data_IF_289978335082
#
_entry.id   IF_289978335082
#
_cell.length_a   1.000
_cell.length_b   1.000
_cell.length_c   1.000
_cell.angle_alpha   90.00
_cell.angle_beta   90.00
_cell.angle_gamma   90.00
#
_symmetry.space_group_name_H-M   'P 1'
#
loop_
_entity.id
_entity.type
_entity.pdbx_description
1 polymer ?
#
# COMPACT_ATOMS: atom_id res chain seq x y z
N UNK A 1 6.45 33.22 -9.65
CA UNK A 1 6.98 33.72 -10.74
C UNK A 1 8.47 33.26 -10.80
N UNK A 2 8.90 33.30 -9.51
CA UNK A 2 10.74 33.31 -9.53
C UNK A 2 11.18 31.69 -9.97
N UNK A 3 10.47 30.77 -9.65
CA UNK A 3 11.11 29.74 -9.49
C UNK A 3 10.70 28.69 -11.02
N UNK A 4 10.10 29.24 -11.90
CA UNK A 4 9.76 28.92 -13.28
C UNK A 4 11.06 29.28 -14.31
N UNK A 5 11.36 30.70 -13.58
CA UNK A 5 12.42 31.28 -14.56
C UNK A 5 14.24 30.75 -14.48
N UNK A 6 14.08 29.83 -13.19
CA UNK A 6 14.93 29.27 -13.06
C UNK A 6 15.49 28.10 -13.71
N UNK A 7 14.14 27.07 -13.87
CA UNK A 7 14.41 25.92 -14.59
C UNK A 7 14.75 26.05 -16.06
N UNK A 8 13.78 27.29 -16.58
CA UNK A 8 14.12 27.76 -18.27
C UNK A 8 15.71 28.07 -18.08
N UNK A 9 16.44 28.67 -17.39
CA UNK A 9 17.69 28.18 -17.77
C UNK A 9 18.81 27.88 -17.70
N UNK A 10 18.54 26.59 -16.87
CA UNK A 10 19.12 25.67 -16.25
C UNK A 10 18.88 24.38 -17.57
N UNK A 11 17.73 24.25 -18.28
CA UNK A 11 17.38 23.52 -19.41
C UNK A 11 18.28 24.23 -20.70
N UNK A 12 18.41 25.57 -21.14
CA UNK A 12 19.09 25.94 -21.98
C UNK A 12 20.58 26.23 -22.13
N UNK A 13 20.82 25.86 -20.53
CA UNK A 13 22.70 25.47 -20.37
C UNK A 13 22.48 23.89 -20.85
N UNK A 14 21.81 23.17 -20.50
CA UNK A 14 21.84 21.62 -21.29
C UNK A 14 21.70 21.16 -22.29
N UNK A 15 21.07 21.93 -23.07
CA UNK A 15 20.58 21.65 -24.78
C UNK A 15 21.98 22.66 -25.56
N UNK A 16 23.08 23.51 -24.77
CA UNK A 16 24.27 23.55 -25.17
C UNK A 16 25.73 23.17 -25.16
N UNK A 17 25.61 22.08 -24.04
CA UNK A 17 26.37 20.97 -23.89
C UNK A 17 25.83 20.18 -24.49
N UNK A 18 24.79 19.45 -25.21
CA UNK A 18 24.75 18.64 -25.63
C UNK A 18 24.99 18.72 -27.60
N UNK A 19 24.88 20.32 -27.78
CA UNK A 19 25.16 20.34 -29.17
C UNK A 19 26.14 20.16 -29.86
N UNK A 20 27.38 20.34 -28.41
CA UNK A 20 28.66 20.46 -28.85
C UNK A 20 29.72 19.38 -28.52
N UNK A 21 29.02 17.99 -28.23
CA UNK A 21 29.58 16.77 -28.33
C UNK A 21 28.62 15.75 -29.37
N UNK A 22 28.33 16.16 -30.16
CA UNK A 22 28.16 15.10 -31.45
C UNK A 22 27.14 14.37 -31.31
N UNK A 23 26.04 14.62 -30.09
CA UNK A 23 25.06 13.52 -30.06
C UNK A 23 23.96 13.93 -31.25
N UNK A 24 23.19 12.24 -31.75
CA UNK A 24 22.18 12.68 -32.45
C UNK A 24 21.23 12.73 -31.27
N UNK A 25 20.27 13.84 -31.55
CA UNK A 25 19.07 13.96 -30.26
C UNK A 25 17.98 13.13 -31.35
N UNK A 26 17.53 12.30 -30.90
CA UNK A 26 16.55 11.47 -31.76
C UNK A 26 15.55 12.37 -31.71
N UNK A 27 14.94 13.32 -32.86
CA UNK A 27 13.70 13.88 -32.98
C UNK A 27 12.72 12.96 -32.38
N UNK A 28 11.85 13.87 -31.62
CA UNK A 28 10.58 13.06 -30.82
C UNK A 28 9.60 13.38 -31.66
N UNK A 29 8.66 11.71 -32.23
CA UNK A 29 7.56 11.87 -33.37
C UNK A 29 6.97 13.17 -33.13
N UNK A 30 6.22 13.87 -34.15
CA UNK A 30 5.31 15.09 -33.82
C UNK A 30 4.19 14.58 -33.03
N UNK A 31 4.04 13.60 -32.76
CA UNK A 31 2.80 13.00 -32.11
C UNK A 31 2.97 13.20 -30.32
N UNK A 32 4.11 12.36 -30.26
CA UNK A 32 4.88 12.24 -28.80
C UNK A 32 5.20 13.98 -27.90
N UNK A 33 5.07 14.88 -28.97
CA UNK A 33 5.43 16.48 -28.86
C UNK A 33 3.73 17.19 -28.55
N UNK A 34 2.95 15.88 -29.46
CA UNK A 34 1.27 16.50 -29.26
C UNK A 34 0.58 16.46 -28.40
N UNK A 35 0.81 15.09 -27.60
CA UNK A 35 0.87 14.37 -26.62
C UNK A 35 1.18 14.89 -25.33
N UNK A 36 2.53 15.36 -25.22
CA UNK A 36 3.13 16.09 -24.32
C UNK A 36 2.36 17.67 -24.18
N UNK A 37 2.08 18.06 -25.31
CA UNK A 37 1.56 19.88 -24.72
C UNK A 37 0.20 19.20 -24.54
N UNK A 38 -0.58 18.27 -24.89
CA UNK A 38 -1.81 17.94 -24.28
C UNK A 38 -1.85 17.81 -22.55
N UNK A 39 -0.76 16.99 -21.97
CA UNK A 39 -0.70 17.20 -20.90
C UNK A 39 -0.10 18.06 -20.30
N UNK A 40 0.88 18.71 -20.55
CA UNK A 40 1.00 20.06 -20.11
C UNK A 40 -0.27 21.09 -19.72
N UNK A 41 -1.01 21.14 -21.04
CA UNK A 41 -2.03 21.98 -20.91
C UNK A 41 -3.16 21.30 -19.70
N UNK A 42 -3.29 19.91 -19.59
CA UNK A 42 -3.88 19.52 -18.74
C UNK A 42 -3.37 19.84 -17.07
N UNK A 43 -2.06 19.91 -16.83
CA UNK A 43 -1.32 19.96 -15.43
C UNK A 43 -1.54 21.54 -15.20
N UNK A 44 -1.77 22.45 -16.04
CA UNK A 44 -1.38 23.73 -15.46
C UNK A 44 -2.92 24.30 -15.47
N UNK A 45 -3.79 23.28 -15.84
CA UNK A 45 -5.37 23.95 -15.05
C UNK A 45 -5.38 24.08 -13.65
N UNK A 46 -5.61 24.93 -13.12
CA UNK A 46 -5.50 24.66 -11.71
C UNK A 46 -6.50 23.17 -11.01
N UNK A 47 -5.92 22.67 -10.37
CA UNK A 47 -6.63 21.23 -10.17
C UNK A 47 -6.83 21.36 -8.15
N UNK A 48 -8.25 21.64 -8.16
CA UNK A 48 -8.95 22.19 -7.20
C UNK A 48 -9.47 20.58 -6.79
N UNK A 49 -8.50 20.56 -4.75
CA UNK A 49 -8.63 19.43 -4.46
C UNK A 49 -10.01 19.05 -4.14
N UNK A 50 -11.08 19.66 -4.46
CA UNK A 50 -12.46 19.10 -5.12
C UNK A 50 -12.44 18.10 -6.02
N UNK A 51 -11.90 18.33 -6.92
CA UNK A 51 -11.89 16.77 -7.86
C UNK A 51 -11.67 15.68 -7.73
N UNK A 52 -10.93 15.40 -6.28
CA UNK A 52 -10.33 14.41 -5.56
C UNK A 52 -11.67 13.80 -4.82
N UNK A 53 -13.11 14.12 -4.95
CA UNK A 53 -14.33 14.15 -4.05
C UNK A 53 -13.73 14.10 -2.52
N UNK A 54 -13.03 14.71 -2.11
CA UNK A 54 -12.89 15.28 -0.93
C UNK A 54 -12.84 17.06 -0.54
N UNK A 55 -13.93 17.32 0.42
CA UNK A 55 -13.51 18.74 0.76
C UNK A 55 -12.58 18.85 1.37
N UNK A 56 -12.51 20.23 1.54
CA UNK A 56 -10.94 20.84 2.07
C UNK A 56 -11.31 20.52 3.25
N UNK A 57 -10.13 20.47 4.28
CA UNK A 57 -10.64 20.10 5.48
C UNK A 57 -10.85 21.81 6.14
N UNK A 58 -11.86 21.81 7.09
CA UNK A 58 -12.06 23.07 7.44
C UNK A 58 -11.58 23.81 7.83
N UNK A 59 -11.18 25.13 7.61
CA UNK A 59 -10.15 25.86 8.21
C UNK A 59 -9.63 25.71 9.72
N UNK A 60 -8.77 25.64 10.07
CA UNK A 60 -8.64 25.48 11.35
C UNK A 60 -8.08 27.07 11.96
N UNK A 61 -9.24 26.82 12.87
CA UNK A 61 -9.00 27.65 13.72
C UNK A 61 -7.78 27.67 14.15
N UNK A 62 -6.44 28.73 13.84
CA UNK A 62 -5.06 29.21 14.56
C UNK A 62 -5.82 30.23 15.55
N UNK A 63 -6.24 29.75 16.64
CA UNK A 63 -6.36 30.87 17.52
C UNK A 63 -4.96 31.68 17.84
N UNK A 64 -4.41 32.37 17.00
CA UNK A 64 -3.21 33.14 17.83
C UNK A 64 -3.53 33.61 19.55
N UNK A 65 -3.85 32.93 20.24
CA UNK A 65 -3.23 33.28 21.69
C UNK A 65 -2.19 34.60 21.83
N UNK A 66 -2.14 35.71 21.68
CA UNK A 66 -1.56 36.94 22.23
C UNK A 66 -0.64 36.51 23.41
N UNK A 67 0.32 36.48 23.96
CA UNK A 67 1.13 36.23 25.37
C UNK A 67 1.71 37.39 25.72
N UNK A 68 1.24 37.95 26.66
CA UNK A 68 1.68 39.49 27.06
C UNK A 68 3.05 38.96 28.00
N UNK A 69 4.47 39.31 27.23
CA UNK A 69 5.16 40.45 28.29
C UNK A 69 6.23 39.54 29.16
N UNK A 70 7.19 39.62 28.85
CA UNK A 70 8.37 39.17 29.02
C UNK A 70 8.58 38.83 30.76
N UNK A 71 9.53 37.67 31.51
CA UNK A 71 10.33 38.00 32.42
C UNK A 71 11.80 37.12 32.43
N UNK A 72 12.47 37.43 32.55
CA UNK A 72 14.15 37.09 32.80
C UNK A 72 14.54 35.72 33.26
N UNK A 73 15.43 34.99 32.66
CA UNK A 73 16.57 34.17 33.20
C UNK A 73 16.60 33.98 34.70
N UNK A 74 16.72 33.01 35.14
CA UNK A 74 17.69 32.41 36.27
C UNK A 74 17.70 30.56 35.95
N UNK A 75 19.13 30.61 35.60
CA UNK A 75 19.41 29.25 35.76
C UNK A 75 19.42 28.53 37.28
N UNK A 76 18.79 27.49 37.63
CA UNK A 76 19.43 26.42 38.68
C UNK A 76 18.95 25.41 38.31
N UNK A 77 19.83 24.22 37.93
CA UNK A 77 20.17 23.04 38.07
C UNK A 77 19.93 22.13 39.54
N UNK A 78 18.51 21.41 39.81
CA UNK A 78 19.15 20.51 40.38
C UNK A 78 18.24 18.90 39.83
N UNK A 79 19.48 17.76 39.51
CA UNK A 79 18.69 16.56 39.65
C UNK A 79 17.66 15.91 40.49
N UNK A 80 16.55 15.11 40.24
CA UNK A 80 16.48 14.41 41.08
C UNK A 80 15.82 13.02 39.78
N UNK A 81 16.48 12.12 40.49
CA UNK A 81 15.92 11.26 39.75
C UNK A 81 14.62 10.50 40.29
N UNK A 82 13.36 9.85 39.94
CA UNK A 82 12.52 9.49 40.27
C UNK A 82 12.05 8.22 39.40
N UNK A 83 11.98 7.09 40.22
CA UNK A 83 11.43 5.77 39.33
C UNK A 83 9.98 5.47 39.57
N UNK A 84 9.21 5.87 38.51
CA UNK A 84 7.81 5.82 38.59
C UNK A 84 7.76 3.92 38.37
N UNK A 85 7.22 3.26 39.10
CA UNK A 85 7.30 1.60 38.81
C UNK A 85 5.99 1.34 39.00
N UNK A 86 5.49 0.70 37.40
CA UNK A 86 4.38 0.18 37.15
C UNK A 86 4.02 -0.78 38.36
N UNK A 87 2.71 -0.86 39.00
CA UNK A 87 1.60 -1.49 39.95
C UNK A 87 1.25 -3.05 39.03
N UNK A 88 2.07 -3.70 39.04
CA UNK A 88 1.81 -5.37 38.37
C UNK A 88 0.52 -5.99 39.20
N UNK A 89 -0.85 -5.82 38.82
CA UNK A 89 -1.58 -6.51 39.43
C UNK A 89 -1.86 -7.35 38.52
N UNK A 90 -1.44 -8.68 39.54
CA UNK A 90 -1.38 -9.94 39.53
C UNK A 90 -2.65 -11.06 38.95
N UNK A 91 -3.06 -11.10 38.47
CA UNK A 91 -4.22 -12.32 37.93
C UNK A 91 -3.69 -13.60 38.35
N UNK A 92 -4.81 -14.25 39.21
CA UNK A 92 -4.03 -15.36 39.51
C UNK A 92 -4.67 -16.56 38.21
N UNK A 93 -4.01 -17.22 38.43
CA UNK A 93 -4.01 -18.57 37.51
C UNK A 93 -5.48 -19.60 38.28
N UNK A 94 -6.50 -19.83 37.81
CA UNK A 94 -7.01 -21.16 38.14
C UNK A 94 -7.42 -21.72 36.61
N UNK A 95 -6.73 -23.37 37.53
CA UNK A 95 -7.09 -24.28 37.20
C UNK A 95 -8.49 -24.77 36.40
N UNK A 96 -8.10 -25.58 35.57
CA UNK A 96 -9.28 -26.21 35.04
C UNK A 96 -10.43 -26.85 35.48
N UNK A 97 -11.70 -26.49 34.84
CA UNK A 97 -13.24 -27.57 34.98
C UNK A 97 -13.92 -27.97 34.08
N UNK A 98 -13.59 -29.41 33.59
CA UNK A 98 -14.82 -29.73 32.65
C UNK A 98 -16.00 -30.11 33.57
N UNK A 99 -16.93 -29.37 32.48
CA UNK A 99 -18.47 -29.64 33.01
C UNK A 99 -19.25 -28.92 32.17
N UNK A 100 -20.09 -29.96 31.49
CA UNK A 100 -21.71 -29.75 30.71
C UNK A 100 -22.37 -28.79 31.75
N UNK A 101 -22.61 -27.82 31.98
CA UNK A 101 -24.40 -27.25 32.81
C UNK A 101 -24.28 -25.73 31.90
N UNK A 102 -25.87 -26.77 31.92
CA UNK A 102 -27.21 -25.16 31.63
C UNK A 102 -27.18 -24.18 32.62
N UNK A 103 -26.63 -22.78 32.51
CA UNK A 103 -27.10 -21.85 32.82
C UNK A 103 -27.38 -20.79 32.58
N UNK A 104 -28.45 -20.32 32.64
CA UNK A 104 -29.33 -18.76 32.31
C UNK A 104 -28.86 -18.02 33.05
N UNK A 105 -27.83 -17.27 32.30
CA UNK A 105 -27.46 -16.25 32.68
C UNK A 105 -27.03 -14.61 31.93
N UNK A 106 -28.22 -14.05 32.20
CA UNK A 106 -28.27 -12.53 31.72
C UNK A 106 -26.89 -11.51 31.46
N UNK A 107 -26.50 -12.07 29.82
CA UNK A 107 -25.40 -11.54 29.45
C UNK A 107 -25.17 -11.69 27.78
N UNK A 108 -24.91 -10.15 27.83
CA UNK A 108 -25.23 -10.13 26.23
C UNK A 108 -24.95 -11.08 25.37
N UNK A 109 -25.54 -11.47 24.79
CA UNK A 109 -24.87 -13.22 24.11
C UNK A 109 -24.10 -12.49 22.69
N UNK A 110 -23.43 -12.67 22.59
CA UNK A 110 -22.11 -12.25 21.05
C UNK A 110 -22.97 -12.98 20.34
N UNK A 111 -23.33 -11.95 19.31
CA UNK A 111 -23.12 -12.79 17.83
C UNK A 111 -21.96 -12.89 17.60
N UNK A 112 -21.53 -14.44 16.92
CA UNK A 112 -20.51 -15.38 16.66
C UNK A 112 -21.10 -15.40 14.85
N UNK A 113 -19.84 -14.50 14.03
CA UNK A 113 -20.35 -14.46 12.67
C UNK A 113 -19.57 -15.59 12.35
N UNK A 114 -17.99 -15.79 12.80
CA UNK A 114 -17.54 -16.98 12.40
C UNK A 114 -16.95 -17.76 13.70
N UNK A 115 -17.01 -19.19 13.75
CA UNK A 115 -16.12 -19.42 14.57
C UNK A 115 -14.67 -19.83 14.62
N UNK A 116 -13.54 -20.08 15.66
CA UNK A 116 -12.13 -20.09 15.37
C UNK A 116 -11.36 -21.02 14.17
N UNK A 117 -10.82 -19.69 12.96
CA UNK A 117 -10.46 -20.60 12.25
C UNK A 117 -9.32 -20.13 11.83
N UNK A 118 -8.38 -20.35 11.04
CA UNK A 118 -6.82 -19.64 10.72
C UNK A 118 -7.17 -18.04 10.53
N UNK A 119 -6.38 -17.30 11.09
CA UNK A 119 -6.88 -15.85 11.02
C UNK A 119 -6.69 -15.53 9.17
N UNK A 120 -6.10 -15.59 8.14
CA UNK A 120 -5.57 -15.64 6.58
C UNK A 120 -6.75 -16.00 5.96
N UNK A 121 -7.97 -16.80 6.81
CA UNK A 121 -8.98 -17.35 6.21
C UNK A 121 -10.29 -16.76 6.60
N UNK A 122 -10.40 -16.20 7.78
CA UNK A 122 -11.44 -15.46 8.44
C UNK A 122 -12.48 -14.27 7.66
N UNK A 123 -13.04 -14.45 8.63
CA UNK A 123 -14.23 -13.75 7.48
C UNK A 123 -13.82 -11.90 8.13
N UNK A 124 -13.10 -11.72 8.74
CA UNK A 124 -12.61 -10.39 9.20
C UNK A 124 -11.87 -9.79 8.15
N UNK A 125 -11.17 -10.40 6.66
CA UNK A 125 -11.07 -9.78 5.96
C UNK A 125 -12.26 -9.74 4.55
N UNK A 126 -13.38 -10.25 4.89
CA UNK A 126 -14.57 -10.33 4.07
C UNK A 126 -15.13 -8.87 4.34
N UNK A 127 -14.87 -9.09 5.81
CA UNK A 127 -16.17 -7.58 6.47
C UNK A 127 -14.58 -6.10 5.68
N UNK A 128 -13.75 -6.16 5.79
CA UNK A 128 -12.91 -5.50 5.38
C UNK A 128 -12.91 -5.14 3.72
N UNK A 129 -12.98 -5.90 3.17
CA UNK A 129 -13.35 -5.65 1.78
C UNK A 129 -14.55 -5.12 1.30
N UNK A 130 -15.43 -5.69 2.50
CA UNK A 130 -16.75 -5.21 1.98
C UNK A 130 -17.15 -3.34 2.21
N UNK A 131 -16.07 -3.11 3.28
CA UNK A 131 -15.92 -2.05 3.71
C UNK A 131 -15.93 -1.01 2.42
N UNK A 132 -14.64 -1.40 2.01
CA UNK A 132 -14.20 -0.80 0.79
C UNK A 132 -14.96 -0.62 -0.56
N UNK A 133 -15.51 -1.94 -0.72
CA UNK A 133 -16.63 -2.58 -2.12
C UNK A 133 -17.79 -1.28 -2.20
N UNK A 134 -18.76 -1.03 -0.46
CA UNK A 134 -19.34 -0.23 0.05
C UNK A 134 -19.13 1.27 -0.16
N UNK A 135 -18.15 1.72 0.67
CA UNK A 135 -17.37 2.96 0.72
C UNK A 135 -17.03 3.33 -0.41
N UNK A 136 -15.92 2.19 -1.42
CA UNK A 136 -15.28 3.09 -2.51
C UNK A 136 -14.59 4.16 -2.32
N UNK A 137 -14.36 5.00 -3.18
CA UNK A 137 -13.66 6.55 -3.19
C UNK A 137 -14.04 7.36 -1.87
N UNK A 138 -15.54 7.60 -0.89
CA UNK A 138 -15.80 8.05 -0.25
C UNK A 138 -14.80 7.36 1.55
N UNK A 139 -14.29 6.51 0.77
CA UNK A 139 -13.55 5.92 1.93
C UNK A 139 -12.34 7.06 2.67
N UNK A 140 -11.92 7.59 1.26
CA UNK A 140 -10.80 8.69 1.45
C UNK A 140 -11.43 10.23 1.85
N UNK A 141 -12.55 10.32 1.05
CA UNK A 141 -12.77 11.61 0.43
C UNK A 141 -13.74 11.82 2.01
N UNK A 142 -14.11 11.10 2.32
CA UNK A 142 -14.77 11.57 3.56
C UNK A 142 -13.55 11.48 4.83
N UNK A 143 -12.30 11.45 4.64
CA UNK A 143 -11.27 11.43 5.95
C UNK A 143 -11.39 10.15 6.88
N UNK A 144 -12.62 9.19 6.59
CA UNK A 144 -12.60 7.43 7.32
C UNK A 144 -11.16 6.81 7.18
N UNK A 145 -10.75 7.04 6.00
CA UNK A 145 -9.14 6.41 5.62
C UNK A 145 -8.18 7.52 5.88
N UNK A 146 -7.26 7.35 6.58
CA UNK A 146 -6.37 8.78 6.71
C UNK A 146 -5.05 8.24 5.44
N UNK A 147 -5.36 9.04 4.19
CA UNK A 147 -4.59 9.31 3.48
C UNK A 147 -3.45 9.78 3.00
N UNK A 148 -3.30 11.58 3.77
CA UNK A 148 -2.73 12.58 3.47
C UNK A 148 -1.29 12.48 3.34
N UNK A 149 -0.44 11.46 4.20
CA UNK A 149 0.43 11.46 4.19
C UNK A 149 1.01 10.80 2.94
N UNK A 150 0.46 9.78 2.41
CA UNK A 150 1.15 8.96 1.50
C UNK A 150 0.19 9.44 0.05
N UNK A 151 -0.76 10.11 0.19
CA UNK A 151 -0.88 10.56 -1.41
C UNK A 151 -0.68 12.45 -1.59
N UNK A 152 0.43 12.13 -1.80
CA UNK A 152 0.36 14.16 -1.85
C UNK A 152 1.67 14.12 -2.96
N UNK A 153 1.78 15.18 -3.61
CA UNK A 153 2.78 15.47 -5.12
C UNK A 153 4.43 15.20 -4.05
N UNK A 154 4.57 15.43 -2.67
CA UNK A 154 6.18 15.24 -2.49
C UNK A 154 6.36 14.07 -2.67
N UNK A 155 5.49 13.24 -2.32
CA UNK A 155 5.44 11.26 -1.86
C UNK A 155 5.67 10.96 -3.35
N UNK A 156 4.79 11.10 -4.08
CA UNK A 156 4.55 11.18 -5.44
C UNK A 156 6.03 11.27 -6.07
N UNK A 157 6.76 12.45 -6.29
CA UNK A 157 7.46 12.94 -6.62
C UNK A 157 9.15 12.00 -6.21
N UNK A 158 9.00 11.75 -4.70
CA UNK A 158 10.13 10.90 -3.97
C UNK A 158 10.16 9.74 -4.67
N UNK A 159 8.67 9.11 -4.84
CA UNK A 159 8.68 7.90 -5.54
C UNK A 159 9.19 7.36 -6.87
N UNK A 160 8.86 8.81 -7.69
CA UNK A 160 9.18 8.69 -9.33
C UNK A 160 10.89 9.00 -9.57
N UNK A 161 11.29 10.14 -8.41
CA UNK A 161 13.24 9.69 -8.11
C UNK A 161 13.77 8.63 -7.88
N UNK A 162 12.98 8.01 -6.85
CA UNK A 162 13.76 6.39 -6.62
C UNK A 162 13.63 5.31 -7.70
N UNK A 163 12.24 5.28 -8.40
CA UNK A 163 12.17 4.99 -9.76
C UNK A 163 13.35 5.42 -11.08
N UNK A 164 12.90 6.55 -11.20
CA UNK A 164 14.20 7.27 -12.18
C UNK A 164 15.68 6.69 -11.84
N UNK A 165 16.06 6.95 -10.76
CA UNK A 165 17.21 6.41 -10.46
C UNK A 165 17.48 4.70 -10.52
N UNK A 166 16.46 3.96 -9.81
CA UNK A 166 16.61 2.73 -10.38
C UNK A 166 16.90 2.75 -12.30
N UNK A 167 15.89 2.82 -12.70
CA UNK A 167 15.79 2.67 -14.58
C UNK A 167 17.29 3.17 -15.09
N UNK A 168 17.86 3.96 -14.36
CA UNK A 168 19.28 4.51 -15.09
C UNK A 168 20.28 3.48 -14.71
N UNK A 169 20.55 2.77 -13.14
CA UNK A 169 21.02 2.15 -12.83
C UNK A 169 20.91 0.74 -13.70
N UNK A 170 20.00 0.60 -13.97
CA UNK A 170 19.60 -0.93 -14.85
C UNK A 170 20.11 -0.60 -16.29
N UNK A 171 19.66 0.54 -17.12
CA UNK A 171 19.98 0.89 -17.91
C UNK A 171 21.52 1.09 -18.07
N UNK A 172 22.48 1.23 -17.36
CA UNK A 172 23.62 1.24 -17.53
C UNK A 172 24.42 -0.32 -17.00
N UNK A 173 23.13 -1.14 -16.79
CA UNK A 173 23.80 -2.39 -15.98
C UNK A 173 24.08 -3.25 -15.44
N UNK A 174 23.87 -2.08 -14.29
CA UNK A 174 24.03 -2.17 -12.69
C UNK A 174 23.32 -3.46 -11.89
N UNK A 175 23.63 -4.54 -11.27
CA UNK A 175 23.54 -5.47 -11.04
C UNK A 175 22.81 -6.44 -12.25
N UNK A 176 23.22 -6.09 -13.26
CA UNK A 176 23.23 -7.49 -13.86
C UNK A 176 21.76 -7.16 -15.12
N UNK A 177 20.91 -6.53 -14.27
CA UNK A 177 19.23 -6.34 -15.05
C UNK A 177 20.07 -5.19 -16.24
N UNK A 178 19.02 -5.68 -17.17
CA UNK A 178 19.15 -4.88 -18.76
C UNK A 178 17.55 -4.75 -18.67
N UNK A 179 16.93 -3.60 -19.31
CA UNK A 179 15.88 -2.67 -19.86
C UNK A 179 16.30 -2.75 -21.67
N UNK A 180 15.15 -3.08 -22.02
CA UNK A 180 14.82 -2.82 -23.76
C UNK A 180 14.14 -2.06 -23.37
N UNK A 181 14.80 -0.60 -24.19
CA UNK A 181 13.65 1.22 -24.07
C UNK A 181 12.70 0.60 -25.56
N UNK A 182 12.29 -0.12 -26.30
CA UNK A 182 11.75 -0.63 -27.45
C UNK A 182 10.34 -1.30 -26.58
N UNK A 183 10.97 -2.62 -25.21
CA UNK A 183 9.44 -2.88 -24.94
C UNK A 183 9.10 -1.83 -23.83
N UNK A 184 7.43 -1.92 -23.67
CA UNK A 184 7.02 -1.68 -22.45
C UNK A 184 7.61 -1.75 -20.50
N UNK A 185 7.91 -0.84 -20.17
CA UNK A 185 7.56 -0.69 -18.64
C UNK A 185 6.69 -0.76 -17.89
N UNK A 186 6.31 -1.78 -17.18
CA UNK A 186 5.00 -1.68 -15.79
C UNK A 186 5.40 -1.36 -14.94
N UNK A 187 4.61 -0.36 -14.36
CA UNK A 187 4.58 0.47 -13.53
C UNK A 187 2.97 0.03 -12.47
N UNK A 188 3.17 -0.82 -11.43
CA UNK A 188 1.94 -1.48 -11.15
C UNK A 188 1.82 -1.17 -9.56
N UNK A 189 0.64 -0.52 -9.11
CA UNK A 189 0.29 0.28 -8.16
C UNK A 189 -0.64 -0.89 -7.52
N UNK A 190 -0.76 -0.94 -6.32
CA UNK A 190 -1.64 -2.48 -5.90
C UNK A 190 -2.59 -1.37 -5.14
N UNK A 191 -3.67 -1.56 -4.92
CA UNK A 191 -4.55 -0.95 -3.93
C UNK A 191 -4.55 0.69 -4.19
N UNK A 192 -4.70 1.30 -5.25
CA UNK A 192 -4.76 2.44 -6.27
C UNK A 192 -5.36 3.63 -5.00
N UNK A 193 -6.89 3.12 -4.52
CA UNK A 193 -8.06 3.35 -3.62
C UNK A 193 -8.34 5.05 -4.91
N UNK A 194 -7.97 5.89 -4.92
CA UNK A 194 -8.65 7.01 -5.09
C UNK A 194 -7.91 7.48 -6.45
N UNK A 195 -6.76 7.05 -6.50
CA UNK A 195 -5.98 7.55 -7.83
C UNK A 195 -4.95 8.73 -7.60
N UNK A 196 -4.95 9.40 -6.59
CA UNK A 196 -4.48 10.68 -5.99
C UNK A 196 -2.95 10.24 -6.11
N UNK A 197 -2.37 9.37 -5.59
CA UNK A 197 -0.71 9.26 -5.51
C UNK A 197 -0.80 8.79 -6.94
N UNK A 198 -1.42 7.93 -7.73
CA UNK A 198 -0.97 7.64 -9.46
C UNK A 198 -0.72 9.14 -10.09
N UNK A 199 -1.86 9.92 -9.74
CA UNK A 199 -1.78 11.02 -11.23
C UNK A 199 -0.09 11.79 -10.83
N UNK A 200 0.20 11.66 -8.84
CA UNK A 200 1.16 12.69 -8.87
C UNK A 200 2.43 11.86 -9.44
N UNK A 201 2.77 10.71 -8.84
CA UNK A 201 3.63 9.97 -9.41
C UNK A 201 3.92 9.92 -10.85
N UNK A 202 2.70 9.86 -11.93
CA UNK A 202 2.85 10.20 -13.06
C UNK A 202 3.53 11.39 -13.48
N UNK A 203 2.54 12.66 -12.93
CA UNK A 203 2.94 14.27 -13.50
C UNK A 203 4.55 14.19 -13.10
N UNK A 204 4.74 13.74 -11.64
CA UNK A 204 6.67 13.28 -11.49
C UNK A 204 7.26 13.46 -12.73
N UNK A 205 6.79 11.87 -12.92
CA UNK A 205 7.47 11.37 -13.87
C UNK A 205 8.16 11.93 -15.03
N UNK A 206 6.69 12.54 -15.71
CA UNK A 206 6.83 13.32 -17.05
C UNK A 206 7.77 14.67 -16.85
N UNK A 207 7.57 15.16 -15.31
CA UNK A 207 8.54 16.49 -15.06
C UNK A 207 10.01 16.68 -15.14
N UNK A 208 10.28 15.06 -15.13
CA UNK A 208 11.85 14.01 -14.82
C UNK A 208 12.12 13.53 -16.24
N UNK A 209 11.37 13.85 -17.35
CA UNK A 209 11.52 12.90 -19.03
C UNK A 209 13.14 13.54 -19.22
N UNK A 210 13.53 14.57 -19.27
CA UNK A 210 14.82 15.00 -19.81
C UNK A 210 15.93 13.99 -18.74
N UNK A 211 15.65 13.91 -17.68
CA UNK A 211 16.65 13.41 -17.07
C UNK A 211 16.54 11.98 -16.31
N UNK A 212 15.92 10.78 -17.45
CA UNK A 212 15.31 10.01 -16.98
C UNK A 212 15.77 9.09 -18.48
N UNK A 213 16.78 8.16 -17.92
CA UNK A 213 17.69 7.39 -18.99
C UNK A 213 16.93 6.38 -19.78
N UNK A 214 15.33 5.93 -19.33
CA UNK A 214 14.80 5.44 -19.97
C UNK A 214 13.01 5.97 -20.63
N UNK A 215 12.72 5.75 -21.96
CA UNK A 215 11.93 6.92 -22.50
C UNK A 215 10.71 6.67 -21.51
N UNK A 216 10.22 7.89 -21.61
CA UNK A 216 9.12 7.98 -20.46
C UNK A 216 7.03 7.44 -21.31
N UNK A 217 7.73 7.79 -22.63
CA UNK A 217 6.62 7.20 -23.58
C UNK A 217 6.55 5.70 -23.69
N UNK A 218 7.29 4.87 -22.87
CA UNK A 218 7.03 3.58 -22.95
C UNK A 218 6.73 2.92 -21.21
N UNK A 219 6.96 4.04 -20.65
CA UNK A 219 6.35 3.58 -19.18
C UNK A 219 4.79 3.73 -19.33
N UNK A 220 4.42 2.13 -18.74
CA UNK A 220 2.74 2.13 -18.52
C UNK A 220 2.53 2.44 -16.96
N UNK A 221 1.80 3.16 -16.33
CA UNK A 221 1.47 3.41 -15.13
C UNK A 221 -0.04 2.63 -15.43
N UNK A 222 -0.41 1.39 -14.09
CA UNK A 222 -1.35 0.64 -14.05
C UNK A 222 -1.69 0.50 -13.15
N UNK A 223 -2.90 1.28 -12.48
CA UNK A 223 -3.69 1.54 -11.71
C UNK A 223 -4.33 0.10 -10.95
N UNK A 224 -4.14 -0.10 -10.02
CA UNK A 224 -5.05 -1.83 -10.00
C UNK A 224 -5.55 -1.73 -8.34
N UNK A 225 -6.66 -1.76 -8.15
CA UNK A 225 -7.62 -2.48 -6.90
C UNK A 225 -8.79 -3.62 -7.80
N UNK A 226 -8.76 -4.10 -6.06
CA UNK A 226 -10.34 -5.07 -6.26
C UNK A 226 -11.72 -4.75 -6.73
N UNK A 227 -11.99 -3.53 -6.04
CA UNK A 227 -13.04 -2.59 -6.24
C UNK A 227 -13.65 -2.00 -7.81
N UNK A 228 -14.80 -2.69 -8.09
CA UNK A 228 -15.23 -1.96 -9.13
C UNK A 228 -15.77 -0.65 -9.20
N UNK A 229 -15.74 -0.20 -8.24
CA UNK A 229 -16.60 1.36 -7.46
C UNK A 229 -15.30 2.37 -8.15
N UNK A 230 -13.95 1.62 -7.12
CA UNK A 230 -12.86 2.61 -7.57
C UNK A 230 -12.60 2.59 -9.25
N UNK A 231 -12.38 1.49 -9.97
CA UNK A 231 -12.13 1.35 -11.29
C UNK A 231 -13.01 2.59 -12.20
N UNK A 232 -14.50 2.21 -11.85
CA UNK A 232 -15.62 3.37 -12.29
C UNK A 232 -15.03 4.86 -12.24
N UNK A 233 -14.70 5.00 -10.96
CA UNK A 233 -14.20 6.84 -10.54
C UNK A 233 -13.57 6.98 -11.51
N UNK A 234 -12.30 6.23 -11.56
CA UNK A 234 -10.70 6.36 -12.41
C UNK A 234 -11.17 6.47 -13.81
N UNK A 235 -12.11 6.00 -14.52
CA UNK A 235 -12.18 5.58 -15.54
C UNK A 235 -12.94 6.94 -16.65
N UNK A 236 -14.00 7.55 -15.33
CA UNK A 236 -14.62 9.15 -15.66
C UNK A 236 -14.16 9.89 -14.93
N UNK A 237 -12.89 10.16 -14.47
CA UNK A 237 -12.35 11.13 -13.54
C UNK A 237 -11.56 11.84 -14.91
N UNK A 238 -11.43 13.14 -14.91
CA UNK A 238 -11.69 14.24 -15.86
C UNK A 238 -9.66 14.41 -15.86
N UNK A 239 -9.19 14.68 -14.94
CA UNK A 239 -7.97 14.34 -14.40
C UNK A 239 -6.79 13.31 -14.64
N UNK A 240 -7.38 11.78 -14.83
CA UNK A 240 -6.77 11.11 -15.58
C UNK A 240 -6.79 10.82 -16.72
N UNK A 241 -8.10 11.03 -17.49
CA UNK A 241 -8.74 10.81 -18.99
C UNK A 241 -7.13 11.16 -19.88
N UNK A 242 -6.42 12.36 -19.73
CA UNK A 242 -5.10 12.81 -20.39
C UNK A 242 -4.47 11.55 -20.69
N UNK A 243 -3.86 10.83 -19.38
CA UNK A 243 -3.17 9.71 -19.29
C UNK A 243 -3.11 8.50 -19.86
N UNK A 244 -5.09 8.02 -19.90
CA UNK A 244 -5.53 7.40 -20.32
C UNK A 244 -5.39 7.44 -21.69
N UNK A 245 -5.43 8.53 -22.53
CA UNK A 245 -6.06 8.54 -23.74
C UNK A 245 -4.39 8.67 -24.43
N UNK A 246 -3.35 9.18 -23.97
CA UNK A 246 -2.00 8.79 -24.11
C UNK A 246 -1.54 7.41 -23.88
N UNK A 247 -2.03 6.50 -23.11
CA UNK A 247 -1.62 5.13 -23.11
C UNK A 247 -0.75 4.80 -21.97
N UNK A 248 -0.07 6.04 -20.93
CA UNK A 248 0.56 6.12 -20.02
C UNK A 248 -0.23 5.68 -18.60
N UNK A 249 -1.13 5.67 -19.22
CA UNK A 249 -2.14 5.18 -17.65
C UNK A 249 -3.02 4.12 -18.45
N UNK A 250 -2.91 3.13 -17.56
CA UNK A 250 -3.61 1.66 -17.67
C UNK A 250 -4.33 1.30 -16.56
N UNK A 251 -5.59 0.48 -16.46
CA UNK A 251 -6.35 0.16 -15.42
C UNK A 251 -6.97 -1.25 -15.34
N UNK A 252 -7.05 -1.90 -14.07
CA UNK A 252 -7.20 -2.98 -13.71
C UNK A 252 -7.93 -3.49 -12.86
N UNK A 253 -8.90 -4.43 -12.80
CA UNK A 253 -9.78 -4.90 -11.63
C UNK A 253 -8.89 -6.29 -10.99
N UNK A 254 -7.96 -6.13 -10.15
CA UNK A 254 -6.75 -6.90 -9.45
C UNK A 254 -7.37 -7.17 -8.29
N UNK A 255 -7.41 -8.83 -7.91
CA UNK A 255 -7.32 -9.55 -6.05
C UNK A 255 -5.71 -9.40 -5.58
N UNK A 256 -5.26 -8.91 -5.35
CA UNK A 256 -3.66 -9.00 -5.28
C UNK A 256 -3.05 -10.50 -5.09
N UNK A 257 -4.04 -11.05 -4.13
CA UNK A 257 -3.95 -11.76 -3.28
C UNK A 257 -4.26 -13.46 -4.17
N UNK A 258 -5.34 -13.32 -4.85
CA UNK A 258 -6.04 -14.40 -4.95
C UNK A 258 -5.78 -14.57 -6.89
N UNK A 259 -5.94 -13.23 -7.66
CA UNK A 259 -5.40 -13.52 -9.13
C UNK A 259 -3.83 -13.35 -9.28
N UNK A 260 -3.61 -13.85 -10.68
CA UNK A 260 -2.42 -14.53 -11.15
C UNK A 260 -2.49 -14.05 -12.30
N UNK A 261 -2.93 -13.06 -13.02
CA UNK A 261 -2.83 -12.34 -14.10
C UNK A 261 -3.23 -10.91 -14.13
N UNK A 262 -2.86 -9.81 -14.49
CA UNK A 262 -3.81 -8.48 -14.63
C UNK A 262 -3.70 -8.52 -16.39
N UNK A 263 -5.40 -8.11 -15.97
CA UNK A 263 -5.85 -7.60 -17.49
C UNK A 263 -6.20 -6.28 -17.61
N UNK A 264 -5.31 -5.46 -18.37
CA UNK A 264 -5.53 -4.21 -18.62
C UNK A 264 -6.69 -3.65 -19.43
N UNK A 265 -7.46 -3.05 -19.18
CA UNK A 265 -8.51 -2.38 -19.19
C UNK A 265 -8.94 -1.49 -20.82
N UNK A 266 -7.77 -0.46 -21.00
CA UNK A 266 -7.62 0.11 -22.05
C UNK A 266 -6.47 -0.49 -23.38
N UNK A 267 -5.75 -0.97 -23.06
CA UNK A 267 -5.02 -1.83 -24.20
C UNK A 267 -5.14 -3.17 -24.42
N UNK A 268 -6.09 -3.77 -23.73
CA UNK A 268 -6.21 -5.45 -23.44
C UNK A 268 -5.33 -6.19 -23.63
N UNK A 269 -3.66 -5.70 -22.73
CA UNK A 269 -2.38 -6.78 -22.91
C UNK A 269 -3.09 -7.46 -21.36
N UNK A 270 -2.34 -8.49 -21.38
CA UNK A 270 -2.51 -9.64 -20.30
C UNK A 270 -1.23 -9.68 -19.60
N UNK A 271 -1.25 -9.27 -18.26
CA UNK A 271 0.28 -9.40 -17.76
C UNK A 271 -0.04 -10.34 -16.63
N UNK A 272 0.95 -11.30 -16.95
CA UNK A 272 1.29 -12.55 -15.99
C UNK A 272 2.41 -13.21 -16.31
N UNK A 273 2.76 -14.87 -16.05
CA UNK A 273 3.68 -15.25 -15.66
C UNK A 273 5.13 -15.21 -17.20
N UNK A 274 6.11 -14.71 -17.28
CA UNK A 274 6.82 -14.34 -18.39
C UNK A 274 6.25 -13.32 -19.10
N UNK A 275 5.47 -12.62 -18.95
CA UNK A 275 4.70 -11.62 -20.12
C UNK A 275 5.34 -10.62 -20.02
N UNK A 276 5.92 -10.08 -19.15
CA UNK A 276 6.85 -8.61 -19.20
C UNK A 276 8.46 -8.85 -19.98
N UNK A 277 8.96 -8.63 -20.94
CA UNK A 277 10.36 -8.72 -21.19
C UNK A 277 11.46 -7.25 -20.14
N UNK A 278 10.19 -6.25 -19.92
CA UNK A 278 11.10 -5.51 -18.81
C UNK A 278 10.52 -6.04 -17.66
N UNK A 279 11.87 -5.78 -16.24
CA UNK A 279 11.37 -6.11 -14.94
C UNK A 279 9.88 -5.53 -14.52
N UNK A 280 9.21 -5.47 -13.84
CA UNK A 280 8.24 -5.01 -13.48
C UNK A 280 8.53 -3.77 -12.10
N UNK A 281 7.96 -2.89 -12.10
CA UNK A 281 7.76 -1.94 -10.98
C UNK A 281 6.54 -2.12 -10.00
N UNK A 282 6.75 -2.69 -8.50
CA UNK A 282 5.62 -2.43 -7.96
C UNK A 282 5.22 -1.31 -6.56
N UNK A 283 4.11 -0.96 -6.99
CA UNK A 283 3.81 0.20 -5.90
C UNK A 283 3.14 -0.25 -4.96
N UNK A 284 3.11 -0.49 -3.86
CA UNK A 284 2.37 -0.84 -2.75
C UNK A 284 1.96 -0.07 -1.37
N UNK A 285 1.31 1.43 -1.42
CA UNK A 285 1.34 1.93 -0.33
C UNK A 285 0.45 1.15 0.51
N UNK A 286 0.78 1.07 1.91
CA UNK A 286 -0.29 0.77 3.15
C UNK A 286 -1.38 -0.37 2.79
N UNK A 287 -0.74 -1.08 1.71
CA UNK A 287 -1.28 -2.53 1.27
C UNK A 287 -1.16 -3.18 2.11
N UNK A 288 0.30 -4.07 1.99
CA UNK A 288 0.69 -4.91 2.71
C UNK A 288 0.11 -5.65 4.30
N UNK A 289 0.15 -4.32 4.66
CA UNK A 289 -1.12 -4.62 6.40
C UNK A 289 -2.29 -4.78 6.10
N UNK A 290 -2.91 -4.15 5.08
CA UNK A 290 -4.80 -4.38 4.90
C UNK A 290 -4.53 -5.99 4.18
N UNK A 291 -3.57 -6.73 3.39
CA UNK A 291 -4.15 -7.94 3.06
C UNK A 291 -3.83 -9.33 4.63
N UNK A 292 -4.33 -10.38 4.29
CA UNK A 292 -4.52 -11.41 4.86
C UNK A 292 -3.20 -11.82 5.73
N UNK A 293 -3.51 -12.38 6.96
CA UNK A 293 -2.36 -12.14 7.82
C UNK A 293 -2.46 -13.53 8.69
N UNK A 294 -1.85 -14.42 8.99
CA UNK A 294 -1.95 -15.57 10.24
C UNK A 294 -1.03 -14.77 11.78
N UNK A 295 -1.76 -15.49 12.51
CA UNK A 295 -1.00 -15.24 14.15
C UNK A 295 -0.64 -16.07 14.43
N UNK A 296 0.66 -16.00 15.05
CA UNK A 296 1.61 -17.02 15.42
C UNK A 296 2.12 -16.22 16.89
N UNK A 297 1.96 -17.04 17.99
CA UNK A 297 2.70 -16.91 19.53
C UNK A 297 4.02 -17.33 19.75
N UNK A 298 4.91 -17.08 19.58
CA UNK A 298 6.24 -17.74 19.78
C UNK A 298 7.21 -17.49 20.99
N UNK A 299 7.09 -18.53 21.75
CA UNK A 299 7.98 -18.76 23.12
C UNK A 299 8.81 -20.05 23.43
N UNK A 300 9.86 -20.21 23.55
CA UNK A 300 10.89 -20.52 23.87
C UNK A 300 11.17 -21.82 22.26
N UNK A 301 11.10 -21.50 21.60
CA UNK A 301 11.40 -22.20 20.40
C UNK A 301 10.35 -22.39 19.48
N UNK A 302 9.29 -22.49 20.55
CA UNK A 302 8.06 -23.52 19.41
C UNK A 302 7.07 -22.26 19.10
N UNK A 303 6.34 -21.99 17.91
CA UNK A 303 5.20 -21.68 17.27
C UNK A 303 3.94 -22.33 17.64
N UNK A 304 2.71 -21.52 17.98
CA UNK A 304 1.55 -22.08 17.99
C UNK A 304 0.59 -20.90 17.10
N UNK A 305 -0.18 -21.49 16.48
CA UNK A 305 -0.83 -20.85 15.49
C UNK A 305 -2.03 -20.11 16.49
N UNK A 306 -2.35 -18.82 15.81
CA UNK A 306 -3.99 -18.14 16.60
C UNK A 306 -4.98 -18.67 15.94
N UNK A 307 -5.64 -18.97 16.18
CA UNK A 307 -7.14 -18.91 15.84
C UNK A 307 -7.79 -17.56 15.91
N UNK A 308 -8.64 -17.69 15.61
CA UNK A 308 -9.63 -15.96 15.22
C UNK A 308 -11.18 -16.71 14.97
N UNK A 309 -12.05 -15.80 16.27
CA UNK A 309 -13.23 -16.22 15.84
C UNK A 309 -13.88 -14.63 15.81
N UNK A 310 -14.54 -14.88 14.99
CA UNK A 310 -15.18 -13.36 14.61
C UNK A 310 -16.63 -13.37 15.20
N UNK A 311 -17.01 -12.27 15.83
CA UNK A 311 -18.32 -11.93 16.52
C UNK A 311 -18.64 -10.33 16.76
N UNK A 312 -19.97 -9.99 16.94
CA UNK A 312 -20.58 -9.03 17.52
C UNK A 312 -21.01 -8.72 18.66
N UNK A 313 -20.94 -7.34 19.41
CA UNK A 313 -21.11 -7.15 20.94
C UNK A 313 -23.03 -7.16 20.33
N UNK A 314 -23.37 -7.24 19.31
CA UNK A 314 -24.77 -7.10 19.17
C UNK A 314 -25.28 -8.66 19.52
N UNK A 315 -26.69 -8.68 19.31
CA UNK A 315 -27.31 -10.35 19.63
C UNK A 315 -27.03 -10.72 18.05
N UNK A 316 -27.73 -10.26 17.10
CA UNK A 316 -27.75 -10.56 16.10
C UNK A 316 -27.60 -9.37 15.07
N UNK A 317 -26.76 -10.18 13.92
CA UNK A 317 -26.38 -9.61 13.09
C UNK A 317 -27.37 -10.12 11.20
N UNK A 318 -28.20 -8.93 10.92
CA UNK A 318 -28.84 -9.69 9.84
C UNK A 318 -28.05 -9.96 8.60
N UNK A 319 -26.92 -8.54 8.28
CA UNK A 319 -26.09 -8.78 6.90
C UNK A 319 -24.59 -9.05 8.05
N UNK A 320 -23.98 -10.36 8.00
CA UNK A 320 -23.17 -10.40 8.22
C UNK A 320 -21.96 -9.53 7.52
N UNK A 321 -22.28 -8.66 6.59
CA UNK A 321 -20.97 -8.15 5.59
C UNK A 321 -21.56 -6.87 5.81
N UNK A 322 -22.09 -6.28 6.88
CA UNK A 322 -22.54 -4.96 6.99
C UNK A 322 -20.72 -4.39 7.42
N UNK A 323 -20.40 -3.29 6.89
CA UNK A 323 -19.42 -2.48 7.50
C UNK A 323 -19.38 -1.98 8.75
N UNK A 324 -20.25 -1.93 9.24
CA UNK A 324 -20.16 -1.15 10.46
C UNK A 324 -20.19 -2.30 11.61
N UNK A 325 -20.64 -3.40 11.23
CA UNK A 325 -19.94 -4.65 12.49
C UNK A 325 -18.21 -4.50 12.76
N UNK A 326 -17.66 -3.55 11.85
CA UNK A 326 -16.02 -3.27 12.04
C UNK A 326 -15.64 -2.65 13.92
N UNK A 327 -17.38 -1.77 14.01
CA UNK A 327 -17.25 -0.64 15.33
C UNK A 327 -17.52 -1.89 16.71
N UNK A 328 -17.85 -2.97 16.08
CA UNK A 328 -18.79 -3.15 16.93
C UNK A 328 -18.49 -4.88 17.42
N UNK A 329 -17.05 -5.34 16.87
CA UNK A 329 -16.30 -6.48 16.72
C UNK A 329 -15.92 -7.16 18.38
N UNK A 330 -16.73 -8.14 18.30
CA UNK A 330 -16.05 -8.99 19.93
C UNK A 330 -15.02 -10.28 19.33
N UNK A 331 -13.94 -9.75 18.84
CA UNK A 331 -13.20 -10.75 18.22
C UNK A 331 -12.25 -11.89 19.92
N UNK A 332 -12.15 -13.18 19.43
CA UNK A 332 -11.56 -14.05 20.44
C UNK A 332 -10.60 -14.38 19.90
N UNK A 333 -9.45 -15.15 20.78
CA UNK A 333 -8.45 -15.84 19.99
C UNK A 333 -7.92 -17.45 20.60
N UNK A 334 -7.87 -17.96 19.80
CA UNK A 334 -6.88 -19.41 20.00
C UNK A 334 -6.24 -19.61 19.87
N UNK A 335 -5.12 -20.57 20.52
CA UNK A 335 -3.93 -20.99 20.70
C UNK A 335 -3.85 -22.40 20.43
N UNK A 336 -3.30 -22.78 19.11
CA UNK A 336 -2.98 -24.70 19.43
C UNK A 336 -1.48 -24.39 18.77
N UNK A 337 -0.71 -25.68 19.24
CA UNK A 337 0.61 -26.19 18.49
C UNK A 337 0.51 -26.43 16.94
N UNK A 338 0.85 -26.22 16.22
CA UNK A 338 0.95 -26.42 14.65
C UNK A 338 2.14 -27.79 14.64
N UNK A 339 1.38 -28.42 13.64
CA UNK A 339 2.57 -29.56 12.83
C UNK A 339 3.85 -28.89 12.16
N UNK A 340 4.92 -29.78 12.75
CA UNK A 340 6.22 -29.70 11.69
C UNK A 340 5.97 -29.25 10.27
N UNK A 341 5.34 -29.94 9.38
CA UNK A 341 4.99 -29.76 7.97
C UNK A 341 4.02 -28.47 8.26
N UNK A 342 3.55 -27.71 8.86
CA UNK A 342 2.68 -26.75 8.49
C UNK A 342 3.26 -25.67 7.37
N UNK A 343 2.19 -24.96 6.64
CA UNK A 343 2.79 -24.68 5.47
C UNK A 343 2.71 -25.27 3.81
N UNK A 344 3.00 -26.77 4.12
CA UNK A 344 4.13 -27.25 3.09
C UNK A 344 3.33 -27.90 2.03
N UNK A 345 1.79 -28.19 2.30
CA UNK A 345 1.00 -28.57 1.21
C UNK A 345 -0.33 -28.43 0.52
N UNK A 346 -1.01 -27.22 0.76
CA UNK A 346 -2.19 -26.97 0.30
C UNK A 346 -2.01 -25.82 -0.57
N UNK A 347 -1.35 -24.96 -1.16
CA UNK A 347 -1.45 -24.03 -2.32
C UNK A 347 0.41 -24.05 -3.18
N UNK A 348 1.18 -24.86 -2.98
CA UNK A 348 2.66 -24.77 -4.00
C UNK A 348 3.92 -23.24 -3.20
N UNK A 349 3.05 -23.33 -2.43
CA UNK A 349 3.50 -21.62 -2.06
C UNK A 349 4.85 -21.51 -0.73
N UNK A 350 4.62 -23.15 -0.07
CA UNK A 350 4.72 -23.16 1.27
C UNK A 350 6.47 -23.69 1.67
N UNK A 351 7.09 -23.90 0.91
CA UNK A 351 8.49 -24.46 1.35
C UNK A 351 9.04 -22.57 1.61
N UNK A 352 8.65 -21.46 1.13
CA UNK A 352 9.22 -20.38 1.59
C UNK A 352 8.99 -20.03 2.83
N UNK A 353 7.29 -19.93 3.40
CA UNK A 353 6.46 -19.54 4.17
C UNK A 353 7.53 -20.13 5.58
N UNK A 354 7.03 -21.58 5.38
CA UNK A 354 7.66 -22.52 6.47
C UNK A 354 9.47 -21.57 6.61
N UNK A 355 10.02 -21.30 5.64
CA UNK A 355 11.09 -20.84 6.19
C UNK A 355 11.48 -20.17 6.57
N UNK A 356 10.18 -18.49 6.52
CA UNK A 356 10.46 -17.19 6.74
C UNK A 356 9.67 -17.71 8.61
N UNK A 357 8.83 -18.81 8.46
CA UNK A 357 7.80 -18.78 10.33
C UNK A 357 9.23 -19.20 11.17
N UNK A 358 10.04 -20.08 10.32
CA UNK A 358 11.58 -20.68 11.10
C UNK A 358 12.26 -19.51 11.65
N UNK A 359 12.78 -18.93 10.40
CA UNK A 359 13.66 -17.50 10.90
C UNK A 359 12.93 -16.98 11.96
N UNK A 360 11.50 -16.44 11.79
CA UNK A 360 11.07 -15.81 12.94
C UNK A 360 10.85 -16.86 14.26
N UNK A 361 10.91 -17.63 14.27
CA UNK A 361 10.62 -18.81 15.29
C UNK A 361 12.11 -18.81 16.11
N UNK A 362 13.14 -18.92 15.03
CA UNK A 362 14.84 -18.74 15.64
C UNK A 362 15.06 -17.11 16.47
N UNK A 363 14.74 -16.86 15.73
CA UNK A 363 14.67 -15.13 15.98
C UNK A 363 14.18 -14.75 17.41
N UNK A 364 12.68 -15.40 17.79
CA UNK A 364 12.59 -14.82 19.35
C UNK A 364 13.23 -15.58 19.88
N UNK A 365 13.54 -16.96 19.67
CA UNK A 365 14.21 -17.91 20.64
C UNK A 365 15.42 -17.26 21.38
N UNK A 366 16.48 -16.32 20.71
CA UNK A 366 17.20 -15.61 20.67
C UNK A 366 16.83 -14.09 21.84
N UNK A 367 15.33 -14.57 22.61
CA UNK A 367 15.17 -12.79 22.99
C UNK A 367 14.80 -13.95 24.69
N UNK A 368 14.69 -13.08 25.32
CA UNK A 368 14.35 -13.51 26.98
C UNK A 368 12.62 -13.81 27.21
N UNK A 369 12.24 -13.68 26.11
CA UNK A 369 10.76 -13.49 26.35
C UNK A 369 9.75 -13.89 24.90
N UNK A 370 8.28 -14.38 24.88
CA UNK A 370 7.46 -15.02 24.00
C UNK A 370 7.21 -13.27 23.24
N UNK A 371 6.80 -13.66 22.03
CA UNK A 371 6.54 -12.85 20.69
C UNK A 371 5.27 -13.42 20.03
N UNK A 372 4.32 -12.20 19.77
CA UNK A 372 3.34 -12.23 19.02
C UNK A 372 3.71 -12.27 17.66
N UNK A 373 3.62 -13.02 16.57
CA UNK A 373 3.84 -11.94 15.00
C UNK A 373 2.34 -12.47 14.63
N UNK A 374 2.36 -10.96 13.69
CA UNK A 374 1.41 -10.77 12.12
C UNK A 374 1.93 -11.63 10.96
N UNK A 375 1.75 -12.88 10.80
CA UNK A 375 2.47 -13.43 9.29
C UNK A 375 1.84 -13.05 8.19
N UNK A 376 2.63 -12.03 6.93
CA UNK A 376 1.74 -11.62 5.91
C UNK A 376 1.96 -12.52 5.10
N UNK A 377 0.88 -13.25 5.23
CA UNK A 377 0.38 -14.38 4.05
C UNK A 377 -0.43 -13.91 2.74
N UNK A 378 -0.63 -12.83 2.68
CA UNK A 378 -1.22 -12.34 1.94
C UNK A 378 -0.54 -11.29 0.88
N UNK A 379 0.31 -10.68 1.30
CA UNK A 379 1.60 -10.04 0.86
C UNK A 379 2.76 -10.66 0.50
N UNK A 380 3.02 -12.10 1.05
CA UNK A 380 3.92 -13.34 0.29
C UNK A 380 3.57 -13.52 -0.46
N UNK A 381 2.07 -13.87 -0.85
CA UNK A 381 1.76 -14.61 -2.03
C UNK A 381 1.18 -13.50 -3.38
N UNK A 382 1.21 -11.97 -2.60
CA UNK A 382 1.09 -10.77 -4.14
C UNK A 382 2.10 -10.73 -4.39
N UNK A 383 3.40 -10.85 -3.80
CA UNK A 383 4.63 -10.50 -4.06
C UNK A 383 5.44 -11.88 -4.77
N UNK A 384 5.20 -13.06 -4.73
CA UNK A 384 5.76 -13.95 -5.32
C UNK A 384 5.05 -14.22 -6.68
N UNK A 385 3.45 -14.01 -6.87
CA UNK A 385 2.99 -14.29 -8.14
C UNK A 385 3.88 -12.66 -8.86
N UNK A 386 3.84 -11.56 -8.72
CA UNK A 386 4.23 -10.79 -9.41
C UNK A 386 5.54 -11.01 -9.92
N UNK A 387 6.40 -11.58 -8.76
CA UNK A 387 7.70 -11.30 -9.38
C UNK A 387 7.85 -12.85 -10.44
N UNK A 388 6.78 -13.47 -11.05
CA UNK A 388 6.88 -14.43 -12.03
C UNK A 388 6.37 -13.87 -13.45
N UNK A 389 6.28 -12.57 -13.23
CA UNK A 389 5.40 -11.87 -14.63
C UNK A 389 6.67 -11.30 -15.57
N UNK A 390 8.15 -11.11 -14.84
CA UNK A 390 9.33 -11.18 -15.78
C UNK A 390 10.36 -11.51 -15.29
N UNK A 391 10.80 -12.59 -16.30
CA UNK A 391 12.03 -13.18 -16.10
C UNK A 391 13.31 -12.50 -15.64
N UNK A 392 13.31 -10.99 -16.09
CA UNK A 392 14.62 -10.38 -15.88
C UNK A 392 14.17 -9.69 -14.43
N UNK A 393 15.19 -10.15 -13.70
CA UNK A 393 14.88 -9.62 -12.40
C UNK A 393 16.14 -9.59 -11.42
#
# INVERSE_FOLDING_TARGET
MATSQVAVREASCVQQNAADNGGVVAQESPEVIAMLAKLEDALDGNLDPSDWGGSSPPPGHVQHQQRPGGHTISDTRKNSSESGGWDGRQHKRGAGVTGAGAGAGNGNERCVLEDFTQCSKSHLWKLMMSFYDRKGVESWSQGIVPHFITCNAFIGRSYAQVLSGFLRDCMRGAGGMKLDPTEPLYIIELGTGSGKFSFFMLKALLEMKEVCDFPVEKMVYVMTDFTESNFKFWAEHPVLKPFLDSGQLDMAIFDAVNDTTIKLSRSGVLLGPGTCVNPICVVANYLFDTLCHDIFQVDQGKAKEGLISVGSTQPDEPDPLDPEIIQRLDNRFSYQDIPDDYYTDEDGDEPHFKRILDWYVDYAAQGSGGMSILFPVGALRALRRLMTFSDNR
#
